data_IF_911335824786
#
_entry.id   IF_911335824786
#
_cell.length_a   1.000
_cell.length_b   1.000
_cell.length_c   1.000
_cell.angle_alpha   90.00
_cell.angle_beta   90.00
_cell.angle_gamma   90.00
#
_symmetry.space_group_name_H-M   'P 1'
#
loop_
_entity.id
_entity.type
_entity.pdbx_description
1 polymer ?
#
# COMPACT_ATOMS: atom_id res chain seq x y z
N UNK A 1 -12.99 25.55 1.04
CA UNK A 1 -12.82 24.16 1.64
C UNK A 1 -12.72 22.62 0.81
N UNK A 2 -13.02 23.22 -0.80
CA UNK A 2 -13.31 22.24 -1.71
C UNK A 2 -12.00 20.44 -1.56
N UNK A 3 -10.65 21.75 -1.27
CA UNK A 3 -9.78 20.66 -1.61
C UNK A 3 -9.51 19.62 -0.18
N UNK A 4 -9.73 19.84 0.89
CA UNK A 4 -10.20 19.06 1.98
C UNK A 4 -10.92 18.25 1.80
N UNK A 5 -12.07 18.56 1.09
CA UNK A 5 -13.24 17.29 0.75
C UNK A 5 -13.00 16.22 -0.03
N UNK A 6 -12.14 16.46 -1.39
CA UNK A 6 -11.40 15.99 -2.12
C UNK A 6 -10.24 15.25 -2.04
N UNK A 7 -9.84 15.93 -0.49
CA UNK A 7 -8.74 14.69 0.24
C UNK A 7 -9.65 13.95 0.56
N UNK A 8 -10.60 13.66 1.34
CA UNK A 8 -11.30 13.22 2.65
C UNK A 8 -11.77 11.95 1.40
N UNK A 9 -12.15 12.68 0.52
CA UNK A 9 -12.39 10.93 -0.31
C UNK A 9 -11.84 9.83 -0.77
N UNK A 10 -11.01 10.36 -1.30
CA UNK A 10 -9.70 10.16 -1.77
C UNK A 10 -9.09 8.68 -0.79
N UNK A 11 -8.95 9.53 0.15
CA UNK A 11 -8.80 8.81 2.00
C UNK A 11 -9.58 8.10 2.02
N UNK A 12 -11.02 8.14 1.77
CA UNK A 12 -11.25 7.05 2.01
C UNK A 12 -11.76 5.79 1.10
N UNK A 13 -11.05 5.72 0.16
CA UNK A 13 -10.75 4.52 -0.68
C UNK A 13 -9.70 3.57 -0.44
N UNK A 14 -8.63 4.56 0.27
CA UNK A 14 -7.22 3.69 0.69
C UNK A 14 -7.65 2.66 1.48
N UNK A 15 -8.71 2.38 2.40
CA UNK A 15 -8.82 1.04 3.71
C UNK A 15 -9.11 0.36 2.23
N UNK A 16 -10.27 0.49 1.10
CA UNK A 16 -10.78 -0.55 0.50
C UNK A 16 -9.32 -1.00 -0.83
N UNK A 17 -8.50 0.01 -1.28
CA UNK A 17 -7.59 -0.43 -1.39
C UNK A 17 -6.11 -1.34 -0.98
N UNK A 18 -6.22 -1.02 0.20
CA UNK A 18 -5.48 -1.96 1.10
C UNK A 18 -6.06 -3.11 1.46
N UNK A 19 -7.69 -3.54 1.70
CA UNK A 19 -7.72 -4.52 1.68
C UNK A 19 -7.85 -5.70 0.86
N UNK A 20 -7.73 -5.36 -0.75
CA UNK A 20 -7.74 -5.87 -1.74
C UNK A 20 -6.09 -6.63 -1.61
N UNK A 21 -4.87 -5.61 -0.67
CA UNK A 21 -3.78 -5.95 -1.22
C UNK A 21 -3.24 -6.81 0.33
N UNK A 22 -4.22 -7.08 1.09
CA UNK A 22 -3.85 -7.42 2.43
C UNK A 22 -3.21 -8.95 2.24
N UNK A 23 -2.79 -8.99 1.43
CA UNK A 23 -2.11 -10.80 1.41
C UNK A 23 -1.00 -10.05 1.00
N UNK A 24 -0.72 -9.29 0.13
CA UNK A 24 0.89 -9.01 0.18
C UNK A 24 1.45 -8.16 0.89
N UNK A 25 0.51 -6.81 1.58
CA UNK A 25 0.78 -5.97 2.46
C UNK A 25 1.21 -7.29 3.62
N UNK A 26 0.71 -8.21 4.28
CA UNK A 26 0.95 -8.95 4.91
C UNK A 26 2.45 -9.64 4.83
N UNK A 27 2.88 -10.26 3.53
CA UNK A 27 4.09 -10.62 3.43
C UNK A 27 5.40 -9.76 3.34
N UNK A 28 4.59 -8.88 2.91
CA UNK A 28 5.98 -7.18 3.50
C UNK A 28 6.14 -7.39 4.70
N UNK A 29 5.04 -7.10 5.04
CA UNK A 29 5.30 -6.81 6.72
C UNK A 29 5.98 -7.68 7.58
N UNK A 30 5.49 -9.15 7.16
CA UNK A 30 6.96 -10.12 7.58
C UNK A 30 7.92 -10.39 6.87
N UNK A 31 8.41 -9.71 6.38
CA UNK A 31 9.75 -9.69 5.70
C UNK A 31 10.53 -8.48 6.70
N UNK A 32 9.58 -7.62 6.99
CA UNK A 32 9.97 -6.60 7.74
C UNK A 32 10.17 -6.74 9.04
N UNK A 33 9.12 -7.63 9.73
CA UNK A 33 9.34 -7.87 11.33
C UNK A 33 10.42 -8.70 11.62
N UNK A 34 10.88 -10.05 10.43
CA UNK A 34 11.42 -10.56 10.59
C UNK A 34 13.13 -10.02 10.34
N UNK A 35 13.04 -8.71 10.32
CA UNK A 35 14.75 -8.29 10.04
C UNK A 35 13.95 -6.73 10.72
N UNK A 36 13.23 -6.60 11.79
CA UNK A 36 13.10 -5.62 12.49
C UNK A 36 14.71 -5.11 12.91
N UNK A 37 15.61 -5.40 13.83
CA UNK A 37 16.76 -5.07 14.09
C UNK A 37 18.00 -4.72 13.09
N UNK A 38 17.80 -4.79 12.04
CA UNK A 38 18.55 -5.10 10.97
C UNK A 38 18.23 -4.81 9.53
N UNK A 39 16.72 -4.12 9.17
CA UNK A 39 16.23 -3.76 8.07
C UNK A 39 17.07 -2.64 7.44
N UNK A 40 17.80 -2.98 6.36
CA UNK A 40 18.44 -2.07 5.12
C UNK A 40 17.64 -2.09 4.36
N UNK A 41 17.95 -0.90 3.48
CA UNK A 41 17.07 -0.18 2.05
C UNK A 41 17.22 -1.41 1.20
N UNK A 42 16.34 -1.80 0.77
CA UNK A 42 15.98 -2.97 -0.76
C UNK A 42 15.78 -4.26 -0.17
N UNK A 43 16.11 -5.02 1.25
CA UNK A 43 15.82 -6.10 1.97
C UNK A 43 14.23 -6.95 1.07
N UNK A 44 13.45 -6.14 1.28
CA UNK A 44 12.31 -6.60 1.40
C UNK A 44 11.65 -5.93 0.02
N UNK A 45 12.87 -5.65 -0.86
CA UNK A 45 11.90 -4.66 -2.07
C UNK A 45 11.32 -5.79 -3.42
N UNK A 46 11.72 -7.06 -2.78
CA UNK A 46 10.85 -7.86 -4.25
C UNK A 46 9.24 -7.69 -3.59
N UNK A 47 8.97 -7.80 -2.24
CA UNK A 47 7.55 -8.23 -1.67
C UNK A 47 7.04 -6.42 -1.70
N UNK A 48 7.88 -5.56 -1.45
CA UNK A 48 7.54 -4.12 -1.58
C UNK A 48 7.14 -4.24 -2.99
N UNK A 49 7.61 -4.30 -3.97
CA UNK A 49 7.55 -4.12 -5.59
C UNK A 49 5.95 -4.42 -5.72
N UNK A 50 5.85 -6.07 -4.96
CA UNK A 50 4.66 -6.85 -5.54
C UNK A 50 3.15 -6.04 -4.92
N UNK A 51 2.93 -5.77 -3.94
CA UNK A 51 2.62 -4.73 -2.63
C UNK A 51 2.05 -3.74 -3.29
N UNK A 52 2.96 -3.10 -3.92
CA UNK A 52 3.26 -1.76 -4.33
C UNK A 52 2.20 -1.36 -6.04
N UNK A 53 2.80 -2.70 -6.67
CA UNK A 53 2.07 -3.01 -7.83
C UNK A 53 0.35 -3.28 -7.59
N UNK A 54 0.34 -4.13 -6.87
CA UNK A 54 -0.97 -4.33 -5.84
C UNK A 54 -1.99 -3.26 -6.16
N UNK A 55 -1.58 -2.37 -4.73
CA UNK A 55 -2.15 -0.59 -4.74
C UNK A 55 -2.15 0.12 -5.99
N UNK A 56 -0.91 -0.15 -6.76
CA UNK A 56 -1.17 0.63 -7.77
C UNK A 56 -2.41 0.34 -9.05
N UNK A 57 -2.41 -1.18 -9.32
CA UNK A 57 -3.81 -1.50 -9.78
C UNK A 57 -4.73 -1.28 -9.32
N UNK A 58 -4.83 -1.66 -7.58
CA UNK A 58 -6.28 -1.32 -7.10
C UNK A 58 -6.67 0.05 -7.21
N UNK A 59 -5.70 1.42 -7.13
CA UNK A 59 -5.59 2.54 -7.57
C UNK A 59 -6.28 3.14 -8.58
N UNK A 60 -5.99 2.24 -9.71
CA UNK A 60 -6.67 2.33 -11.42
C UNK A 60 -8.17 2.01 -11.49
N UNK A 61 -8.28 0.68 -10.60
CA UNK A 61 -9.42 0.17 -10.62
C UNK A 61 -10.50 1.18 -9.96
N UNK A 62 -10.14 2.04 -8.76
CA UNK A 62 -11.18 2.44 -7.87
C UNK A 62 -10.92 4.31 -8.60
N UNK A 63 -10.51 4.11 -9.66
CA UNK A 63 -9.55 6.02 -10.53
C UNK A 63 -9.17 6.70 -9.42
N UNK A 64 -8.39 6.56 -8.90
CA UNK A 64 -8.00 7.22 -7.18
C UNK A 64 -6.47 7.38 -7.29
N UNK A 65 -5.82 8.53 -7.25
CA UNK A 65 -4.18 8.53 -6.92
C UNK A 65 -3.88 8.12 -5.64
N UNK A 66 -3.05 7.01 -5.18
CA UNK A 66 -2.47 6.68 -3.86
C UNK A 66 -0.82 7.66 -3.89
#
# INVERSE_FOLDING_TARGET
MEAVKRAKERFAKYPVIFSKCSKQASVYARCVLLREDSVKKDDCAKEFKEFQACLTSAAKDLKTRI
#
